data_IF_203836347215
#
_entry.id   IF_203836347215
#
_cell.length_a   1.000
_cell.length_b   1.000
_cell.length_c   1.000
_cell.angle_alpha   90.00
_cell.angle_beta   90.00
_cell.angle_gamma   90.00
#
_symmetry.space_group_name_H-M   'P 1'
#
loop_
_entity.id
_entity.type
_entity.pdbx_description
1 polymer ?
#
# COMPACT_ATOMS: atom_id res chain seq x y z
N UNK A 1 2.40 -13.67 -1.70
CA UNK A 1 2.41 -12.12 -1.00
C UNK A 1 3.43 -10.67 -1.07
N UNK A 2 3.46 -9.91 -2.09
CA UNK A 2 4.21 -8.88 -1.98
C UNK A 2 4.16 -8.30 -1.22
N UNK A 3 5.40 -8.05 -0.81
CA UNK A 3 5.81 -7.07 -0.31
C UNK A 3 7.09 -6.30 -0.77
N UNK A 4 6.02 -4.75 -0.40
CA UNK A 4 6.47 -3.31 -1.07
C UNK A 4 7.13 -2.26 -0.12
N UNK A 5 8.06 -2.49 -0.05
CA UNK A 5 9.15 -1.17 0.66
C UNK A 5 8.82 0.13 0.08
N UNK A 6 8.16 1.04 0.45
CA UNK A 6 8.21 2.57 -0.15
C UNK A 6 8.80 3.62 0.73
N UNK A 7 9.25 4.74 0.10
CA UNK A 7 9.58 6.10 0.64
C UNK A 7 7.93 7.15 0.70
N UNK A 8 8.21 8.10 1.50
CA UNK A 8 7.20 8.57 2.07
C UNK A 8 6.07 8.87 0.34
N UNK A 9 5.03 9.41 0.76
CA UNK A 9 4.09 10.10 -0.10
C UNK A 9 4.09 11.34 -0.48
N UNK A 10 4.40 11.65 -2.02
CA UNK A 10 3.68 11.05 -2.87
C UNK A 10 4.07 10.16 -3.62
N UNK A 11 5.55 9.56 -3.46
CA UNK A 11 6.09 8.97 -4.29
C UNK A 11 5.69 7.51 -4.37
N UNK A 12 5.81 7.32 -2.89
CA UNK A 12 5.28 6.13 -2.35
C UNK A 12 4.15 5.50 -2.98
N UNK A 13 3.22 6.21 -3.07
CA UNK A 13 1.64 5.96 -3.09
C UNK A 13 1.79 5.47 -4.69
N UNK A 14 2.60 6.53 -6.05
CA UNK A 14 2.73 6.12 -7.41
C UNK A 14 3.15 4.89 -7.62
N UNK A 15 4.37 4.48 -6.48
CA UNK A 15 5.23 3.62 -6.78
C UNK A 15 4.21 2.01 -6.84
N UNK A 16 3.74 2.28 -5.47
CA UNK A 16 2.47 1.22 -5.48
C UNK A 16 1.19 1.09 -6.41
N UNK A 17 0.89 2.34 -6.88
CA UNK A 17 0.02 2.13 -7.85
C UNK A 17 0.70 1.67 -9.34
N UNK A 18 1.95 1.69 -10.11
CA UNK A 18 2.83 1.28 -10.84
C UNK A 18 2.59 -0.09 -10.82
N UNK A 19 3.16 -0.46 -9.23
CA UNK A 19 3.32 -2.17 -8.78
C UNK A 19 1.95 -2.67 -9.21
N UNK A 20 0.61 -2.55 -9.23
CA UNK A 20 -0.27 -2.97 -8.98
C UNK A 20 -1.39 -3.08 -10.70
N UNK A 21 -0.62 -2.30 -11.19
CA UNK A 21 -1.24 -1.78 -12.54
C UNK A 21 -0.47 -2.98 -13.65
N UNK A 22 0.79 -3.02 -13.21
CA UNK A 22 1.65 -3.96 -14.60
C UNK A 22 1.31 -5.54 -13.42
N UNK A 23 1.39 -5.43 -11.85
CA UNK A 23 1.36 -7.07 -11.64
C UNK A 23 -0.12 -7.52 -11.29
N UNK A 24 -0.97 -7.00 -10.92
CA UNK A 24 -2.54 -7.19 -10.06
C UNK A 24 -2.01 -8.62 -9.11
N UNK A 25 -1.31 -8.00 -8.26
CA UNK A 25 -1.50 -8.78 -7.09
C UNK A 25 -2.91 -9.19 -6.33
N UNK A 26 -3.32 -10.77 -6.20
CA UNK A 26 -4.27 -10.95 -5.23
C UNK A 26 -3.98 -10.20 -4.15
N UNK A 27 -3.07 -9.59 -3.45
CA UNK A 27 -2.69 -9.36 -1.96
C UNK A 27 -1.47 -8.42 -2.53
N UNK A 28 -1.18 -7.14 -1.62
CA UNK A 28 -0.12 -5.94 -1.36
C UNK A 28 -0.03 -6.10 -0.04
N UNK A 29 1.12 -6.17 0.08
CA UNK A 29 1.47 -5.21 1.60
C UNK A 29 2.47 -4.23 1.58
N UNK A 30 2.33 -3.06 1.98
CA UNK A 30 3.35 -1.93 2.39
C UNK A 30 3.87 -1.20 3.71
N UNK A 31 5.27 -1.30 3.28
CA UNK A 31 5.73 -0.84 4.22
C UNK A 31 6.53 0.49 4.13
N UNK A 32 6.25 1.32 4.92
CA UNK A 32 7.08 2.90 4.44
C UNK A 32 7.42 3.41 6.20
N UNK A 33 8.21 4.52 6.30
CA UNK A 33 8.33 5.37 7.70
C UNK A 33 7.46 6.24 7.83
N UNK A 34 6.94 6.58 6.84
CA UNK A 34 5.71 7.75 6.51
C UNK A 34 4.44 6.96 6.84
N UNK A 35 3.80 7.87 7.88
CA UNK A 35 2.87 7.43 8.66
C UNK A 35 0.86 8.48 7.55
N UNK A 36 1.84 9.27 6.91
CA UNK A 36 0.77 9.77 6.35
C UNK A 36 0.90 9.63 4.83
N UNK A 37 1.83 9.05 4.54
CA UNK A 37 1.48 7.74 3.07
C UNK A 37 0.49 6.51 3.59
N UNK A 38 0.36 5.97 4.71
CA UNK A 38 -0.35 5.07 4.73
C UNK A 38 -2.21 5.42 4.80
N UNK A 39 -2.41 6.86 4.97
CA UNK A 39 -3.76 7.54 4.97
C UNK A 39 -3.70 7.88 3.49
N UNK A 40 -2.75 8.19 2.86
CA UNK A 40 -2.52 8.54 1.45
C UNK A 40 -3.13 7.22 0.97
N UNK A 41 -2.51 6.13 1.04
CA UNK A 41 -2.85 4.77 0.26
C UNK A 41 -3.89 3.94 0.97
N UNK A 42 -4.43 4.60 1.92
CA UNK A 42 -6.43 3.96 2.08
C UNK A 42 -6.84 4.86 1.26
N UNK A 43 -6.87 6.01 0.85
CA UNK A 43 -7.86 6.62 0.08
C UNK A 43 -7.67 6.21 -1.41
N UNK A 44 -6.06 5.87 -1.83
CA UNK A 44 -6.01 5.44 -3.18
C UNK A 44 -5.49 4.21 -3.72
N UNK A 45 -6.00 3.38 -2.87
CA UNK A 45 -6.28 1.19 -3.13
C UNK A 45 -7.44 1.42 -3.87
N UNK A 46 -8.70 2.00 -3.17
CA UNK A 46 -10.26 1.59 -3.52
C UNK A 46 -10.24 1.79 -4.75
N UNK A 47 -9.39 3.42 -5.46
CA UNK A 47 -9.91 3.54 -6.92
C UNK A 47 -9.25 2.31 -7.77
N UNK A 48 -8.49 1.57 -7.01
CA UNK A 48 -7.56 0.63 -8.09
C UNK A 48 -8.68 -0.92 -7.92
N UNK A 49 -9.58 -0.64 -7.28
CA UNK A 49 -10.20 -2.21 -6.37
C UNK A 49 -9.79 -2.52 -5.68
N UNK A 50 -8.63 -2.03 -4.75
CA UNK A 50 -7.67 -2.61 -3.63
C UNK A 50 -8.42 -2.27 -2.47
N UNK A 51 -8.74 -3.04 -1.31
CA UNK A 51 -9.60 -2.87 -0.24
C UNK A 51 -8.06 -3.34 1.37
N UNK A 52 -8.07 -2.29 1.67
CA UNK A 52 -7.37 -2.29 3.25
C UNK A 52 -8.00 -3.28 4.04
N UNK A 53 -6.89 -4.50 4.42
CA UNK A 53 -7.63 -5.80 5.27
C UNK A 53 -6.59 -5.67 6.58
N UNK A 54 -5.59 -4.57 6.75
CA UNK A 54 -5.00 -4.88 7.77
C UNK A 54 -3.73 -3.58 8.05
N UNK A 55 -3.86 -3.10 8.92
CA UNK A 55 -2.80 -1.82 8.92
C UNK A 55 -1.77 -2.42 10.49
N UNK A 56 -0.78 -2.17 10.47
CA UNK A 56 0.13 -2.10 11.96
C UNK A 56 1.71 -0.83 11.89
N UNK A 57 1.88 -1.10 13.24
CA UNK A 57 3.47 -0.41 13.20
C UNK A 57 4.23 -1.59 13.83
N UNK A 58 5.24 -1.45 13.49
CA UNK A 58 6.50 -2.23 14.02
C UNK A 58 7.83 -1.07 13.78
N UNK A 59 8.33 -0.58 15.22
CA UNK A 59 9.40 0.14 15.11
C UNK A 59 8.82 1.36 14.65
N UNK A 60 9.82 1.77 13.83
CA UNK A 60 9.53 3.18 13.25
C UNK A 60 9.04 3.37 11.60
N UNK A 61 8.17 1.70 11.40
CA UNK A 61 7.55 1.26 10.32
C UNK A 61 6.44 1.30 10.39
N UNK A 62 5.81 1.54 9.35
CA UNK A 62 4.31 1.33 9.25
C UNK A 62 3.84 0.63 8.09
N UNK A 63 2.92 -0.08 8.22
CA UNK A 63 2.64 -1.60 7.62
C UNK A 63 0.91 -1.23 7.16
N UNK A 64 0.51 -1.78 5.94
CA UNK A 64 -0.85 -1.60 5.05
C UNK A 64 -0.63 -2.80 4.08
N UNK A 65 -1.72 -3.55 3.98
CA UNK A 65 -2.01 -4.89 3.55
C UNK A 65 -3.24 -4.05 2.86
N UNK A 66 -3.58 -4.83 1.99
CA UNK A 66 -4.76 -4.41 0.93
C UNK A 66 -4.42 -5.66 0.06
N UNK A 67 -6.00 -5.91 0.00
CA UNK A 67 -6.32 -7.29 -1.22
C UNK A 67 -7.54 -6.79 -2.46
N UNK A 68 -7.25 -7.43 -3.32
CA UNK A 68 -7.74 -7.01 -4.95
C UNK A 68 -9.37 -7.34 -4.35
N UNK A 69 -10.19 -6.54 -5.04
CA UNK A 69 -11.52 -6.91 -4.51
C UNK A 69 -12.07 -7.61 -5.34
N UNK A 70 -12.96 -8.73 -5.31
CA UNK A 70 -13.54 -9.68 -5.92
C UNK A 70 -14.79 -9.07 -7.07
#
# INVERSE_FOLDING_TARGET
MDILEVPGCPEGSLRVVAYIKENRPAEITVKTQDEDCIKVLKLVLPLFNYYVVDQWAEGSSHWLKAKLGR
#
